data_IF_439719023708
#
_entry.id   IF_439719023708
#
_cell.length_a   1.000
_cell.length_b   1.000
_cell.length_c   1.000
_cell.angle_alpha   90.00
_cell.angle_beta   90.00
_cell.angle_gamma   90.00
#
_symmetry.space_group_name_H-M   'P 1'
#
loop_
_entity.id
_entity.type
_entity.pdbx_description
1 polymer ?
#
# COMPACT_ATOMS: atom_id res chain seq x y z
N UNK A 1 -5.47 -45.30 -7.32
CA UNK A 1 -4.78 -44.62 -7.57
C UNK A 1 -5.20 -43.50 -7.80
N UNK A 2 -4.99 -42.31 -7.63
CA UNK A 2 -5.22 -41.06 -8.13
C UNK A 2 -4.29 -40.06 -8.68
N UNK A 3 -4.34 -40.12 -9.83
CA UNK A 3 -3.65 -38.43 -9.68
C UNK A 3 -3.83 -37.69 -11.15
N UNK A 4 -4.45 -36.10 -10.61
CA UNK A 4 -4.56 -35.29 -11.04
C UNK A 4 -4.10 -34.48 -12.20
N UNK A 5 -5.13 -34.67 -13.40
CA UNK A 5 -4.95 -33.87 -14.43
C UNK A 5 -5.19 -32.50 -13.68
N UNK A 6 -3.94 -31.60 -13.28
CA UNK A 6 -3.78 -30.21 -13.15
C UNK A 6 -4.09 -29.27 -14.54
N UNK A 7 -5.35 -29.17 -14.26
CA UNK A 7 -5.78 -28.09 -15.35
C UNK A 7 -4.53 -26.60 -14.79
N UNK A 8 -3.85 -26.83 -15.44
CA UNK A 8 -2.97 -25.35 -15.78
C UNK A 8 -3.53 -24.37 -16.42
N UNK A 9 -5.10 -23.52 -15.19
CA UNK A 9 -5.13 -22.15 -15.68
C UNK A 9 -3.59 -21.53 -15.75
N UNK A 10 -3.29 -20.98 -16.42
CA UNK A 10 -2.17 -20.14 -16.40
C UNK A 10 -3.09 -19.08 -16.18
N UNK A 11 -3.07 -18.62 -14.83
CA UNK A 11 -3.27 -17.06 -14.05
C UNK A 11 -2.50 -16.19 -14.83
N UNK A 12 -3.73 -15.27 -15.63
CA UNK A 12 -3.45 -14.22 -16.29
C UNK A 12 -2.65 -13.66 -15.13
N UNK A 13 -1.13 -13.09 -15.96
CA UNK A 13 -0.19 -12.52 -15.18
C UNK A 13 -0.26 -11.19 -15.05
N UNK A 14 -1.12 -10.44 -13.79
CA UNK A 14 -1.10 -9.46 -13.70
C UNK A 14 -0.01 -8.59 -14.53
N UNK A 15 -0.31 -7.18 -15.34
CA UNK A 15 0.65 -6.78 -15.70
C UNK A 15 1.54 -5.44 -15.42
N UNK A 16 0.69 -5.67 -13.66
CA UNK A 16 1.05 -4.63 -13.15
C UNK A 16 2.32 -5.66 -11.25
N UNK A 17 2.50 -6.58 -11.73
CA UNK A 17 3.57 -7.09 -11.42
C UNK A 17 4.61 -6.01 -11.43
N UNK A 18 4.65 -4.96 -10.44
CA UNK A 18 5.55 -3.74 -10.51
C UNK A 18 6.65 -4.67 -10.29
N UNK A 19 7.94 -5.14 -10.57
CA UNK A 19 9.06 -5.60 -10.15
C UNK A 19 9.19 -4.42 -9.51
N UNK A 20 8.91 -4.71 -8.36
CA UNK A 20 10.21 -3.74 -7.30
C UNK A 20 11.66 -3.59 -7.59
N UNK A 21 11.94 -2.51 -8.29
CA UNK A 21 13.63 -2.54 -8.39
C UNK A 21 14.19 -1.88 -7.05
N UNK A 22 14.91 -3.06 -6.63
CA UNK A 22 15.57 -3.08 -5.56
C UNK A 22 16.16 -1.63 -5.74
N UNK A 23 16.17 -0.28 -5.38
CA UNK A 23 17.21 0.71 -5.97
C UNK A 23 18.16 0.56 -4.76
N UNK A 24 19.27 1.43 -4.73
CA UNK A 24 20.29 1.46 -3.26
C UNK A 24 19.48 2.20 -2.51
N UNK A 25 19.71 1.76 -1.00
CA UNK A 25 18.92 2.22 0.10
C UNK A 25 19.75 3.80 0.24
N UNK A 26 18.89 4.91 0.12
CA UNK A 26 19.25 6.41 0.52
C UNK A 26 19.17 6.71 2.00
N UNK A 27 20.50 6.99 2.74
CA UNK A 27 20.38 7.88 3.78
C UNK A 27 19.70 9.16 3.62
N UNK A 28 18.34 9.21 4.68
CA UNK A 28 17.84 10.67 4.40
C UNK A 28 17.90 11.45 5.46
N UNK A 29 18.01 12.51 6.23
CA UNK A 29 18.33 13.08 7.36
C UNK A 29 16.86 13.41 8.00
N UNK A 30 16.51 13.03 9.43
CA UNK A 30 15.62 12.25 10.11
C UNK A 30 15.23 14.02 10.94
N UNK A 31 13.80 13.84 10.87
CA UNK A 31 13.55 15.24 11.68
C UNK A 31 13.95 14.95 13.10
N UNK A 32 14.25 16.16 13.89
CA UNK A 32 14.63 16.37 15.36
C UNK A 32 13.44 16.16 16.17
N UNK A 33 12.59 17.20 15.74
CA UNK A 33 10.82 17.93 16.08
C UNK A 33 9.86 16.71 15.37
N UNK A 34 9.57 16.67 16.92
CA UNK A 34 7.72 15.91 16.71
C UNK A 34 6.59 16.73 16.41
N UNK A 35 6.22 16.60 15.50
CA UNK A 35 5.13 17.61 15.22
C UNK A 35 4.02 16.58 15.13
N UNK A 36 3.18 17.16 16.42
CA UNK A 36 1.73 16.92 16.70
C UNK A 36 0.47 16.75 15.53
N UNK A 37 0.42 16.14 14.45
CA UNK A 37 -0.07 16.17 13.48
C UNK A 37 -1.62 14.58 13.84
N UNK A 38 -2.58 15.18 14.29
CA UNK A 38 -3.94 14.63 14.24
C UNK A 38 -4.44 14.17 13.00
N UNK A 39 -5.07 13.21 12.32
CA UNK A 39 -5.53 13.08 11.26
C UNK A 39 -6.55 13.98 11.21
N UNK A 40 -6.75 14.23 10.37
CA UNK A 40 -7.81 15.01 9.94
C UNK A 40 -9.32 14.07 9.92
N UNK A 41 -10.78 14.82 10.11
CA UNK A 41 -11.47 14.37 9.82
C UNK A 41 -12.18 13.61 8.75
N UNK A 42 -12.19 12.56 8.33
CA UNK A 42 -12.89 11.70 7.06
C UNK A 42 -14.03 11.02 6.57
N UNK A 43 -14.49 11.36 5.79
CA UNK A 43 -16.21 10.81 5.81
C UNK A 43 -16.00 8.83 5.55
N UNK A 44 -16.96 8.49 6.15
CA UNK A 44 -17.01 7.13 6.05
C UNK A 44 -16.76 7.04 4.49
N UNK A 45 -17.14 7.17 3.67
CA UNK A 45 -17.01 6.46 2.48
C UNK A 45 -15.60 7.08 1.63
N UNK A 46 -15.01 7.62 2.08
CA UNK A 46 -13.37 8.09 2.02
C UNK A 46 -12.21 7.18 2.92
N UNK A 47 -12.80 6.61 3.99
CA UNK A 47 -12.28 5.55 5.24
C UNK A 47 -12.18 4.40 4.77
N UNK A 48 -13.56 3.92 4.28
CA UNK A 48 -13.54 2.63 3.25
C UNK A 48 -12.34 2.38 2.72
N UNK A 49 -11.99 2.75 1.60
CA UNK A 49 -11.19 2.44 0.34
C UNK A 49 -9.77 2.57 1.13
N UNK A 50 -9.60 3.75 1.95
CA UNK A 50 -8.38 4.00 2.42
C UNK A 50 -7.74 2.60 3.43
N UNK A 51 -8.83 2.42 4.50
CA UNK A 51 -8.42 0.71 4.86
C UNK A 51 -7.83 -0.12 3.92
N UNK A 52 -8.76 -0.42 2.96
CA UNK A 52 -8.42 -1.48 1.88
C UNK A 52 -7.23 -1.07 1.28
N UNK A 53 -7.24 -0.40 1.06
CA UNK A 53 -5.46 0.08 0.06
C UNK A 53 -4.36 -0.15 0.93
N UNK A 54 -4.28 0.56 2.43
CA UNK A 54 -3.55 -0.04 3.40
C UNK A 54 -3.49 -1.35 3.49
N UNK A 55 -4.13 -2.49 3.46
CA UNK A 55 -3.98 -3.73 3.79
C UNK A 55 -3.60 -4.55 2.64
N UNK A 56 -3.83 -4.01 1.31
CA UNK A 56 -3.31 -4.43 0.38
C UNK A 56 -1.94 -3.99 -0.12
N UNK A 57 -1.37 -3.20 0.51
CA UNK A 57 -0.37 -2.69 0.49
C UNK A 57 0.70 -3.53 1.62
N UNK A 58 -0.09 -3.65 2.35
CA UNK A 58 0.55 -4.66 3.77
C UNK A 58 0.78 -6.06 3.50
N UNK A 59 0.08 -6.39 2.30
CA UNK A 59 -0.21 -8.01 1.53
C UNK A 59 1.41 -7.83 0.99
N UNK A 60 1.46 -6.99 -0.19
CA UNK A 60 2.51 -6.67 -0.71
C UNK A 60 3.89 -5.96 -0.13
N UNK A 61 3.78 -6.42 1.25
CA UNK A 61 4.87 -5.92 1.88
C UNK A 61 5.48 -4.12 1.39
N UNK A 62 4.93 -3.28 0.88
CA UNK A 62 5.09 -2.16 0.55
C UNK A 62 5.23 -1.25 1.91
N UNK A 63 4.36 -1.49 2.40
CA UNK A 63 3.80 0.04 3.74
C UNK A 63 3.66 -1.60 5.00
N UNK A 64 4.58 -1.51 6.44
CA UNK A 64 4.47 -2.08 7.43
C UNK A 64 4.12 -1.45 8.66
N UNK A 65 3.39 -1.94 9.88
CA UNK A 65 3.55 -1.02 10.80
C UNK A 65 4.48 -0.83 11.84
N UNK A 66 4.84 0.93 12.03
CA UNK A 66 5.54 1.22 13.10
C UNK A 66 5.21 1.47 14.26
N UNK A 67 6.47 2.07 15.03
CA UNK A 67 6.32 2.38 16.90
C UNK A 67 6.71 3.70 16.49
N UNK A 68 6.61 4.33 15.21
CA UNK A 68 7.14 5.76 15.27
C UNK A 68 6.29 6.82 15.42
N UNK A 69 6.66 7.66 15.98
CA UNK A 69 6.73 8.85 17.11
C UNK A 69 5.69 9.36 16.04
N UNK A 70 6.39 9.78 14.19
CA UNK A 70 5.80 10.79 13.88
C UNK A 70 4.55 9.94 12.52
N UNK A 71 3.64 11.36 12.24
CA UNK A 71 2.45 10.59 11.44
C UNK A 71 2.35 12.03 10.93
N UNK A 72 1.92 11.05 9.48
CA UNK A 72 1.46 12.67 8.57
C UNK A 72 0.37 11.94 7.97
N UNK A 73 -0.52 13.21 8.06
CA UNK A 73 -2.10 12.73 7.36
C UNK A 73 -2.21 12.33 6.00
N UNK A 74 -2.75 11.59 6.08
CA UNK A 74 -2.95 10.82 4.23
C UNK A 74 -4.64 11.26 3.96
N UNK A 75 -5.29 12.17 3.10
CA UNK A 75 -6.23 12.19 2.51
C UNK A 75 -6.32 11.68 1.01
N UNK A 76 -7.27 11.22 0.28
CA UNK A 76 -7.82 10.48 -0.61
C UNK A 76 -8.04 11.06 -1.45
N UNK A 77 -7.50 10.82 -2.69
CA UNK A 77 -8.33 12.30 -3.87
C UNK A 77 -8.83 10.73 -4.74
N UNK A 78 -10.05 11.41 -5.60
CA UNK A 78 -10.38 10.63 -6.58
C UNK A 78 -9.65 11.09 -7.67
N UNK A 79 -9.22 9.72 -8.56
CA UNK A 79 -8.53 9.87 -9.86
C UNK A 79 -9.75 9.73 -10.55
N UNK A 80 -9.84 10.47 -11.48
CA UNK A 80 -10.46 10.10 -12.73
C UNK A 80 -9.42 9.37 -13.60
N UNK A 81 -10.02 7.98 -14.35
CA UNK A 81 -9.27 7.50 -15.22
C UNK A 81 -9.01 8.48 -16.37
N UNK A 82 -7.69 8.42 -17.04
CA UNK A 82 -7.59 9.25 -18.41
C UNK A 82 -7.55 8.60 -18.91
N UNK A 83 -8.85 8.54 -20.15
CA UNK A 83 -9.31 8.01 -21.69
C UNK A 83 -7.99 7.72 -22.57
#
# INVERSE_FOLDING_TARGET
MLDTQRMRQTAEENPSAVGLLKGEEQQVPVATSVVHHQHYRTTRDAVIPIHKMIRDLESQEVVTKTHSPFNSPVWPVHKFDRE
#
